data_IF_571066074849
#
_entry.id   IF_571066074849
#
_cell.length_a   1.000
_cell.length_b   1.000
_cell.length_c   1.000
_cell.angle_alpha   90.00
_cell.angle_beta   90.00
_cell.angle_gamma   90.00
#
_symmetry.space_group_name_H-M   'P 1'
#
loop_
_entity.id
_entity.type
_entity.pdbx_description
1 polymer ?
#
# COMPACT_ATOMS: atom_id res chain seq x y z
N UNK A 1 15.93 -19.57 -2.70
CA UNK A 1 14.78 -19.08 -2.72
C UNK A 1 13.55 -19.61 -2.25
N UNK A 2 13.29 -20.97 -1.58
CA UNK A 2 12.42 -21.41 -0.27
C UNK A 2 12.33 -20.38 1.07
N UNK A 3 13.81 -20.17 1.59
CA UNK A 3 13.97 -19.38 2.35
C UNK A 3 13.22 -17.77 2.41
N UNK A 4 12.38 -17.61 1.47
CA UNK A 4 11.92 -16.42 0.79
C UNK A 4 10.52 -16.50 1.83
N UNK A 5 9.74 -17.37 2.30
CA UNK A 5 8.25 -17.59 2.29
C UNK A 5 8.24 -18.28 4.34
N UNK A 6 8.30 -17.69 4.88
CA UNK A 6 7.97 -17.81 6.36
C UNK A 6 6.48 -17.48 7.20
N UNK A 7 6.65 -18.40 8.09
CA UNK A 7 5.63 -17.95 9.09
C UNK A 7 6.15 -16.99 10.00
N UNK A 8 4.99 -15.76 10.17
CA UNK A 8 5.48 -14.36 10.81
C UNK A 8 4.25 -14.37 11.81
N UNK A 9 4.41 -14.32 13.36
CA UNK A 9 3.59 -14.08 14.46
C UNK A 9 2.85 -12.71 13.80
N UNK A 10 1.44 -12.89 14.34
CA UNK A 10 0.82 -11.25 14.08
C UNK A 10 1.36 -10.34 14.60
N UNK A 11 1.53 -10.50 16.31
CA UNK A 11 2.19 -9.50 17.16
C UNK A 11 3.72 -8.55 16.26
N UNK A 12 4.65 -9.44 15.42
CA UNK A 12 5.71 -9.11 14.97
C UNK A 12 5.48 -7.83 13.56
N UNK A 13 3.93 -7.98 12.78
CA UNK A 13 3.47 -7.42 12.01
C UNK A 13 3.01 -5.64 12.19
N UNK A 14 3.48 -5.06 11.00
CA UNK A 14 3.62 -3.74 11.23
C UNK A 14 2.27 -3.22 9.68
N UNK A 15 1.25 -2.42 9.66
CA UNK A 15 0.68 -2.17 8.19
C UNK A 15 1.51 -0.99 8.54
N UNK A 16 1.32 -0.14 7.25
CA UNK A 16 1.82 1.59 6.76
C UNK A 16 0.96 2.26 6.47
N UNK A 17 -0.31 1.65 6.07
CA UNK A 17 -1.88 2.41 5.36
C UNK A 17 -2.76 1.93 6.50
N UNK A 18 -4.16 2.91 6.32
CA UNK A 18 -5.46 2.45 6.51
C UNK A 18 -6.03 1.52 5.74
N UNK A 19 -7.06 0.76 6.07
CA UNK A 19 -7.63 -0.16 5.39
C UNK A 19 -9.34 0.28 5.56
N UNK A 20 -10.14 -0.14 4.44
CA UNK A 20 -11.71 -0.29 4.68
C UNK A 20 -12.29 -1.55 5.16
N UNK A 21 -13.36 -1.46 6.25
CA UNK A 21 -13.63 -2.45 6.81
C UNK A 21 -14.30 -3.45 6.00
N UNK A 22 -15.36 -2.66 5.12
CA UNK A 22 -15.98 -3.75 3.86
C UNK A 22 -15.32 -4.02 3.08
N UNK A 23 -14.17 -3.85 2.46
CA UNK A 23 -13.10 -4.72 1.98
C UNK A 23 -12.71 -6.11 2.19
N UNK A 24 -12.16 -5.93 4.21
CA UNK A 24 -12.19 -6.60 4.97
C UNK A 24 -12.98 -7.82 4.94
N UNK A 25 -13.70 -7.05 5.21
CA UNK A 25 -14.89 -8.37 5.33
C UNK A 25 -15.40 -9.43 4.68
N UNK A 26 -15.29 -9.03 3.11
CA UNK A 26 -15.61 -9.60 2.09
C UNK A 26 -14.46 -10.68 1.67
N UNK A 27 -13.15 -10.02 2.27
CA UNK A 27 -12.16 -11.03 1.98
C UNK A 27 -12.25 -12.17 2.97
N UNK A 28 -12.77 -11.88 4.33
CA UNK A 28 -12.53 -12.98 5.47
C UNK A 28 -13.82 -13.95 5.03
N UNK A 29 -15.02 -13.49 4.57
CA UNK A 29 -15.92 -14.27 3.94
C UNK A 29 -15.26 -15.20 2.83
N UNK A 30 -14.82 -14.73 1.29
CA UNK A 30 -14.57 -15.38 0.38
C UNK A 30 -12.90 -16.54 0.72
N UNK A 31 -12.28 -16.03 1.84
CA UNK A 31 -11.49 -16.93 2.33
C UNK A 31 -11.24 -17.74 3.26
N UNK A 32 -12.70 -17.76 4.57
CA UNK A 32 -13.25 -18.35 5.03
C UNK A 32 -14.36 -19.76 4.12
N UNK A 33 -14.75 -19.70 3.04
CA UNK A 33 -15.60 -20.52 2.72
C UNK A 33 -14.76 -20.86 1.82
N UNK A 34 -13.52 -20.87 1.26
CA UNK A 34 -12.15 -21.46 0.04
C UNK A 34 -11.33 -21.99 1.06
N UNK A 35 -11.15 -21.73 2.35
CA UNK A 35 -10.06 -22.34 3.64
C UNK A 35 -8.64 -22.17 2.70
N UNK A 36 -8.44 -21.20 2.29
CA UNK A 36 -6.79 -21.34 1.08
C UNK A 36 -6.75 -19.63 1.08
N UNK A 37 -5.09 -19.78 1.17
CA UNK A 37 -4.99 -18.22 0.56
C UNK A 37 -4.08 -18.42 -0.38
N UNK A 38 -4.40 -18.04 -1.58
CA UNK A 38 -3.77 -18.18 -2.93
C UNK A 38 -2.88 -17.35 -2.99
N UNK A 39 -2.14 -16.28 -2.91
CA UNK A 39 -0.86 -15.79 -2.74
C UNK A 39 -0.88 -14.58 -1.31
N UNK A 40 0.67 -15.23 -0.89
CA UNK A 40 0.57 -14.79 0.68
C UNK A 40 1.32 -12.93 0.16
N UNK A 41 0.84 -12.35 1.53
CA UNK A 41 1.70 -10.93 1.71
C UNK A 41 2.76 -11.06 1.15
N UNK A 42 3.39 -9.68 1.46
CA UNK A 42 5.02 -9.75 1.15
C UNK A 42 5.25 -8.49 2.12
N UNK A 43 6.47 -9.07 2.60
CA UNK A 43 7.00 -8.09 3.43
C UNK A 43 8.04 -8.33 3.92
N UNK A 44 8.65 -6.91 4.15
CA UNK A 44 10.64 -6.80 4.12
C UNK A 44 10.39 -6.80 5.98
N UNK A 45 11.78 -7.69 6.36
CA UNK A 45 12.15 -7.75 7.77
C UNK A 45 12.90 -6.18 8.04
N UNK A 46 12.33 -5.11 8.97
CA UNK A 46 12.81 -3.70 9.16
C UNK A 46 13.04 -4.57 10.74
N UNK A 47 13.69 -3.19 11.74
CA UNK A 47 13.96 -3.39 12.98
C UNK A 47 14.12 -4.90 13.54
N UNK A 48 14.78 -5.06 14.55
CA UNK A 48 14.55 -6.50 15.40
C UNK A 48 13.45 -7.12 15.66
N UNK A 49 13.44 -8.02 14.66
CA UNK A 49 12.57 -9.17 14.16
C UNK A 49 11.12 -8.68 14.10
N UNK A 50 11.01 -7.36 13.56
CA UNK A 50 9.73 -6.97 13.34
C UNK A 50 9.85 -6.66 11.41
N UNK A 51 7.73 -7.22 10.95
CA UNK A 51 8.26 -7.12 9.43
C UNK A 51 6.85 -5.69 9.23
N UNK A 52 7.35 -5.13 7.96
CA UNK A 52 6.54 -4.72 7.57
C UNK A 52 5.55 -5.01 5.99
N UNK A 53 4.20 -5.02 6.37
CA UNK A 53 3.48 -5.59 5.27
C UNK A 53 3.54 -4.21 4.37
N UNK A 54 4.33 -4.98 2.90
CA UNK A 54 4.60 -4.38 1.71
C UNK A 54 3.72 -4.55 0.84
N UNK A 55 2.59 -5.33 0.64
CA UNK A 55 1.72 -6.36 -0.07
C UNK A 55 0.50 -6.92 0.21
N UNK A 56 -0.51 -6.79 0.26
CA UNK A 56 -1.32 -8.01 1.09
C UNK A 56 -1.78 -7.83 2.18
N UNK A 57 -2.21 -6.36 2.62
CA UNK A 57 -2.24 -6.07 4.19
C UNK A 57 -3.66 -6.85 4.24
N UNK A 58 -5.15 -6.71 3.61
CA UNK A 58 -5.99 -7.49 3.78
C UNK A 58 -5.90 -8.62 3.81
N UNK A 59 -5.05 -9.48 3.20
CA UNK A 59 -5.19 -11.27 3.39
C UNK A 59 -4.51 -11.63 4.99
N UNK A 60 -3.07 -10.39 5.00
CA UNK A 60 -2.73 -10.35 6.44
C UNK A 60 -3.34 -10.50 7.39
N UNK A 61 -4.59 -9.13 7.70
CA UNK A 61 -5.84 -8.87 8.33
C UNK A 61 -6.99 -10.25 8.52
N UNK A 62 -6.95 -10.62 7.41
CA UNK A 62 -7.80 -11.81 7.05
C UNK A 62 -7.62 -12.67 7.68
N UNK A 63 -6.34 -13.24 7.78
CA UNK A 63 -5.53 -14.30 8.45
C UNK A 63 -5.99 -14.66 9.97
N UNK A 64 -5.40 -13.03 10.50
CA UNK A 64 -6.00 -12.83 11.82
C UNK A 64 -7.41 -12.95 12.61
N UNK A 65 -8.39 -12.36 11.50
CA UNK A 65 -9.36 -12.42 11.73
C UNK A 65 -10.32 -14.27 11.53
N UNK A 66 -9.63 -14.59 11.09
CA UNK A 66 -9.55 -16.33 11.10
C UNK A 66 -8.95 -16.97 11.69
N UNK A 67 -8.37 -16.85 13.37
CA UNK A 67 -7.87 -17.13 13.94
C UNK A 67 -6.31 -17.83 13.81
N UNK A 68 -5.77 -17.29 12.94
CA UNK A 68 -4.64 -17.48 12.73
C UNK A 68 -3.49 -16.89 13.19
N UNK A 69 -2.81 -17.02 14.19
CA UNK A 69 -1.48 -16.87 14.96
C UNK A 69 -0.68 -16.11 14.36
N UNK A 70 -0.22 -17.01 13.14
CA UNK A 70 0.79 -16.66 12.32
C UNK A 70 0.12 -16.09 10.81
N UNK A 71 0.82 -15.70 10.15
CA UNK A 71 0.60 -15.16 8.77
C UNK A 71 1.87 -16.23 7.84
N UNK A 72 1.44 -16.77 6.78
CA UNK A 72 2.64 -17.25 5.41
C UNK A 72 2.93 -15.72 4.48
N UNK A 73 4.10 -15.18 4.49
CA UNK A 73 4.40 -14.16 3.96
C UNK A 73 5.87 -14.26 3.17
N UNK A 74 5.82 -13.93 2.01
CA UNK A 74 7.11 -13.86 1.28
C UNK A 74 8.00 -12.95 1.89
N UNK A 75 8.94 -13.27 2.23
CA UNK A 75 9.98 -12.17 2.76
C UNK A 75 10.94 -11.10 1.65
N UNK A 76 10.93 -10.53 1.14
CA UNK A 76 11.90 -9.73 0.18
C UNK A 76 13.05 -8.93 1.42
N UNK A 77 13.92 -8.72 0.85
CA UNK A 77 15.10 -8.01 0.68
C UNK A 77 15.18 -6.27 0.59
N UNK A 78 15.55 -5.27 1.21
CA UNK A 78 15.30 -4.14 1.39
C UNK A 78 16.21 -3.41 -0.50
N UNK A 79 17.12 -4.19 -0.52
CA UNK A 79 17.93 -3.87 -1.61
C UNK A 79 16.79 -4.44 -3.14
N UNK A 80 16.01 -5.00 -2.67
CA UNK A 80 14.93 -5.84 -4.06
C UNK A 80 13.62 -4.50 -4.32
N UNK A 81 13.49 -3.82 -3.59
CA UNK A 81 12.52 -2.88 -3.12
C UNK A 81 12.98 -1.46 -3.81
N UNK A 82 12.24 -1.17 -5.08
CA UNK A 82 11.78 0.39 -5.57
C UNK A 82 10.53 0.79 -4.70
N UNK A 83 10.83 1.82 -4.11
CA UNK A 83 9.46 2.64 -3.69
C UNK A 83 9.07 3.82 -4.73
N UNK A 84 7.68 3.70 -5.01
CA UNK A 84 6.86 4.89 -5.90
C UNK A 84 5.79 5.01 -5.65
N UNK A 85 5.15 6.07 -6.56
CA UNK A 85 4.07 6.52 -5.59
C UNK A 85 2.77 6.29 -6.68
N UNK A 86 1.53 5.64 -6.65
CA UNK A 86 0.67 5.95 -7.37
C UNK A 86 0.13 7.28 -7.76
N UNK A 87 -0.49 7.22 -9.14
CA UNK A 87 -0.78 8.30 -9.92
C UNK A 87 -2.46 7.95 -9.37
N UNK A 88 -3.42 8.84 -8.53
CA UNK A 88 -4.79 8.86 -9.18
C UNK A 88 -4.83 9.86 -10.48
N UNK A 89 -5.94 9.16 -11.15
CA UNK A 89 -6.95 9.24 -12.03
C UNK A 89 -8.25 9.55 -11.83
N UNK A 90 -9.04 10.53 -11.46
CA UNK A 90 -10.83 10.92 -11.88
C UNK A 90 -11.12 11.61 -12.53
N UNK A 91 -12.29 10.99 -12.89
CA UNK A 91 -13.18 12.10 -13.88
C UNK A 91 -12.86 13.61 -13.84
N UNK A 92 -12.75 14.00 -14.52
CA UNK A 92 -12.83 15.61 -14.64
C UNK A 92 -14.15 16.09 -14.30
N UNK A 93 -13.98 16.90 -13.20
CA UNK A 93 -14.81 17.78 -12.47
C UNK A 93 -14.93 18.70 -11.90
N UNK A 94 -15.98 20.19 -12.27
CA UNK A 94 -15.65 21.39 -11.83
C UNK A 94 -15.56 21.58 -10.54
N UNK A 95 -16.52 21.36 -9.83
CA UNK A 95 -17.12 21.17 -8.43
C UNK A 95 -15.45 20.31 -7.88
N UNK A 96 -15.29 19.16 -8.09
CA UNK A 96 -13.61 18.21 -7.75
C UNK A 96 -12.53 19.73 -7.29
N UNK A 97 -12.69 20.66 -8.33
CA UNK A 97 -11.64 21.19 -8.80
C UNK A 97 -11.54 22.54 -7.86
N UNK A 98 -12.89 23.04 -7.70
CA UNK A 98 -13.11 24.13 -7.17
C UNK A 98 -12.81 23.80 -5.54
N UNK A 99 -13.25 22.47 -5.17
CA UNK A 99 -12.97 21.37 -3.56
C UNK A 99 -11.47 21.79 -3.30
N UNK A 100 -10.38 21.61 -4.19
CA UNK A 100 -8.97 21.83 -4.08
C UNK A 100 -8.73 23.31 -3.75
N UNK A 101 -9.05 24.24 -4.95
CA UNK A 101 -9.39 25.77 -5.20
C UNK A 101 -9.38 26.13 -3.79
N UNK A 102 -10.35 26.07 -2.93
CA UNK A 102 -11.19 26.73 -1.89
C UNK A 102 -10.53 25.99 -0.31
N UNK A 103 -9.21 24.87 -0.48
CA UNK A 103 -9.07 24.55 0.68
C UNK A 103 -8.43 25.17 1.34
N UNK A 104 -8.64 25.23 2.66
CA UNK A 104 -7.72 25.09 3.84
C UNK A 104 -6.35 25.29 4.55
N UNK A 105 -6.76 23.87 4.09
CA UNK A 105 -5.18 23.44 4.44
C UNK A 105 -4.32 22.98 3.67
N UNK A 106 -4.27 23.61 2.43
CA UNK A 106 -3.00 23.44 1.68
C UNK A 106 -3.30 24.67 0.32
N UNK A 107 -1.97 25.07 -0.12
CA UNK A 107 -2.18 26.26 -1.14
C UNK A 107 -2.12 25.63 -2.16
N UNK A 108 -2.96 26.53 -3.14
CA UNK A 108 -3.43 25.79 -4.42
C UNK A 108 -2.78 27.04 -5.81
N UNK A 109 -1.50 26.16 -6.45
CA UNK A 109 -0.61 27.54 -7.42
C UNK A 109 -0.71 26.36 -8.35
N UNK A 110 -0.92 27.27 -9.53
CA UNK A 110 -0.40 26.91 -11.22
C UNK A 110 1.39 26.97 -11.15
N UNK A 111 1.77 27.97 -10.52
CA UNK A 111 3.37 28.14 -10.43
C UNK A 111 4.27 27.17 -9.61
N UNK A 112 5.04 26.76 -9.86
CA UNK A 112 6.28 26.08 -8.66
C UNK A 112 7.12 27.37 -8.21
N UNK A 113 6.37 27.13 -6.72
CA UNK A 113 7.20 27.95 -6.00
C UNK A 113 9.05 27.51 -5.58
N UNK A 114 9.72 28.56 -5.91
CA UNK A 114 11.13 28.10 -6.05
C UNK A 114 11.76 27.77 -4.38
N UNK A 115 11.29 28.17 -2.84
CA UNK A 115 11.13 27.64 -2.11
C UNK A 115 10.63 26.77 -0.97
N UNK A 116 9.98 26.30 -1.79
CA UNK A 116 8.49 25.65 -0.80
C UNK A 116 8.53 24.01 -1.53
N UNK A 117 8.14 23.11 -1.22
CA UNK A 117 8.53 21.53 -1.06
C UNK A 117 6.88 21.73 -1.75
N UNK A 118 6.58 20.85 -2.96
CA UNK A 118 5.20 20.99 -3.09
C UNK A 118 4.69 19.77 -2.49
N UNK A 119 3.47 19.22 -2.28
CA UNK A 119 3.00 18.00 -1.91
C UNK A 119 2.67 17.00 -2.98
N UNK A 120 1.67 17.57 -3.60
CA UNK A 120 0.78 16.89 -4.59
C UNK A 120 1.35 17.61 -6.21
N UNK A 121 0.78 17.05 -7.28
CA UNK A 121 1.05 17.60 -8.27
C UNK A 121 -0.33 17.44 -9.03
N UNK A 122 -1.04 18.15 -9.49
CA UNK A 122 -2.57 18.05 -10.57
C UNK A 122 -2.24 18.44 -12.06
N UNK A 123 -2.47 17.44 -12.59
CA UNK A 123 -2.88 17.35 -14.02
C UNK A 123 -3.57 17.78 -14.32
N UNK A 124 -4.64 18.73 -14.72
CA UNK A 124 -5.16 19.41 -15.43
C UNK A 124 -5.19 19.89 -16.69
N UNK A 125 -5.80 18.81 -18.17
CA UNK A 125 -5.49 19.26 -19.08
C UNK A 125 -4.10 19.78 -19.29
N UNK A 126 -3.50 20.20 -19.91
CA UNK A 126 -2.51 20.80 -20.11
C UNK A 126 -1.56 21.56 -19.37
N UNK A 127 -2.60 21.55 -18.30
CA UNK A 127 -2.01 22.58 -16.86
C UNK A 127 -0.96 21.57 -15.59
N UNK A 128 -0.36 22.10 -14.62
CA UNK A 128 0.23 21.43 -14.07
C UNK A 128 0.09 22.64 -12.55
N UNK A 129 -0.94 22.16 -11.54
CA UNK A 129 -1.18 22.88 -10.45
C UNK A 129 -0.09 21.70 -9.24
N UNK A 130 0.36 22.77 -8.12
CA UNK A 130 0.81 22.11 -7.29
C UNK A 130 0.41 22.58 -6.09
N UNK A 131 -0.15 21.39 -5.46
CA UNK A 131 -0.58 21.99 -3.89
C UNK A 131 1.02 21.75 -3.10
N UNK A 132 0.82 22.48 -2.01
CA UNK A 132 1.78 22.85 -1.41
C UNK A 132 0.88 23.21 0.12
N UNK A 133 1.91 22.68 1.59
CA UNK A 133 1.64 23.17 2.79
C UNK A 133 3.19 23.80 3.27
N UNK A 134 2.41 25.18 4.42
CA UNK A 134 3.58 25.44 5.06
C UNK A 134 4.27 24.55 6.21
N UNK A 135 4.42 23.30 5.91
CA UNK A 135 4.86 22.61 6.54
C UNK A 135 6.31 22.77 6.89
N UNK A 136 6.80 23.01 7.74
CA UNK A 136 9.02 23.80 8.18
C UNK A 136 9.27 22.23 8.25
N UNK A 137 8.99 21.04 7.63
CA UNK A 137 9.59 20.04 7.62
C UNK A 137 9.69 18.70 8.42
N UNK A 138 8.52 18.78 9.47
CA UNK A 138 8.01 17.48 10.30
C UNK A 138 7.65 16.20 9.05
N UNK A 139 8.17 15.49 8.92
CA UNK A 139 7.09 14.47 7.78
C UNK A 139 6.04 13.82 8.32
N UNK A 140 5.85 14.33 10.11
CA UNK A 140 4.16 13.48 10.57
C UNK A 140 3.58 14.56 10.05
N UNK A 141 3.65 15.57 9.70
CA UNK A 141 2.75 16.32 9.34
C UNK A 141 1.70 16.05 7.41
N UNK A 142 2.97 15.67 6.93
CA UNK A 142 2.70 14.71 5.62
C UNK A 142 1.35 14.03 5.43
N UNK A 143 1.22 13.26 6.71
CA UNK A 143 0.35 12.40 6.76
C UNK A 143 -1.00 13.01 6.87
N UNK A 144 -1.63 13.76 7.75
CA UNK A 144 -2.73 14.50 7.53
C UNK A 144 -3.18 15.01 6.22
N UNK A 145 -2.17 16.09 5.72
CA UNK A 145 -2.37 16.60 4.45
C UNK A 145 -2.63 15.65 3.10
N UNK A 146 -2.50 14.07 3.15
CA UNK A 146 -2.46 13.49 2.21
C UNK A 146 -4.03 13.47 2.53
N UNK A 147 -4.46 12.75 3.94
CA UNK A 147 -5.72 12.74 4.35
C UNK A 147 -6.68 13.56 3.52
N UNK A 148 -6.50 14.61 4.33
CA UNK A 148 -7.55 15.91 3.35
C UNK A 148 -7.24 15.87 2.35
N UNK A 149 -6.42 15.78 1.70
CA UNK A 149 -6.49 16.04 0.04
C UNK A 149 -7.54 14.61 -0.39
N UNK A 150 -7.24 13.09 0.05
CA UNK A 150 -7.55 11.72 -0.52
C UNK A 150 -9.54 12.42 -0.09
N UNK A 151 -9.40 12.92 0.77
CA UNK A 151 -11.14 13.40 1.80
C UNK A 151 -12.18 14.16 0.42
N UNK A 152 -11.32 14.94 -0.53
CA UNK A 152 -12.02 15.55 -1.17
C UNK A 152 -12.46 14.90 -2.33
N UNK A 153 -12.06 13.71 -2.59
CA UNK A 153 -12.26 12.70 -3.69
C UNK A 153 -12.44 10.82 -3.25
N UNK A 154 -11.91 10.08 -2.11
CA UNK A 154 -12.10 9.14 -2.06
C UNK A 154 -13.23 8.52 -1.67
N UNK A 155 -14.38 9.26 -1.17
CA UNK A 155 -15.46 8.92 -0.83
C UNK A 155 -16.56 9.04 -1.74
N UNK A 156 -16.12 9.96 -2.40
CA UNK A 156 -17.58 10.49 -3.48
C UNK A 156 -16.94 9.85 -5.19
N UNK A 157 -15.76 9.22 -5.31
CA UNK A 157 -15.55 10.17 -6.96
C UNK A 157 -14.70 8.40 -6.57
N UNK A 158 -15.16 7.52 -7.61
CA UNK A 158 -14.24 6.38 -8.10
C UNK A 158 -12.77 6.72 -9.35
N UNK A 159 -11.77 6.27 -8.85
CA UNK A 159 -10.11 6.81 -9.16
C UNK A 159 -9.57 5.55 -9.92
N UNK A 160 -9.04 5.79 -10.95
CA UNK A 160 -7.88 4.39 -11.37
C UNK A 160 -6.73 4.92 -11.13
N UNK A 161 -5.89 3.82 -10.53
CA UNK A 161 -4.28 3.79 -10.02
C UNK A 161 -3.99 4.06 -11.41
N UNK A 162 -3.05 4.99 -11.92
CA UNK A 162 -2.18 4.36 -13.18
C UNK A 162 -0.71 4.40 -12.44
N UNK A 163 0.07 3.99 -13.23
CA UNK A 163 1.75 4.61 -13.16
C UNK A 163 2.09 5.68 -14.20
N UNK A 164 3.29 6.15 -13.22
CA UNK A 164 3.98 7.38 -13.78
C UNK A 164 3.87 7.41 -15.61
N UNK A 165 4.47 6.04 -15.96
CA UNK A 165 4.90 5.45 -17.49
C UNK A 165 4.21 5.26 -18.29
N UNK A 166 2.85 5.23 -17.49
CA UNK A 166 1.20 5.26 -18.18
C UNK A 166 0.79 5.96 -18.34
N UNK A 167 1.22 7.42 -18.04
CA UNK A 167 0.69 8.78 -17.32
C UNK A 167 0.37 9.32 -19.15
N UNK A 168 -0.50 10.03 -19.57
CA UNK A 168 -0.68 10.70 -20.93
C UNK A 168 -1.73 11.52 -20.61
N UNK A 169 -1.40 12.98 -20.45
CA UNK A 169 -2.61 14.28 -20.66
C UNK A 169 -3.77 13.55 -21.20
N UNK A 170 -4.63 13.96 -20.47
CA UNK A 170 -6.00 13.50 -21.22
C UNK A 170 -7.24 14.80 -20.23
N UNK A 171 -7.60 15.51 -21.67
CA UNK A 171 -8.86 16.77 -21.06
C UNK A 171 -9.93 15.80 -19.81
N UNK A 172 -10.30 14.44 -20.72
CA UNK A 172 -11.13 14.26 -19.75
C UNK A 172 -10.94 13.66 -18.11
N UNK A 173 -9.79 14.14 -17.70
CA UNK A 173 -9.53 13.68 -16.11
C UNK A 173 -8.68 14.62 -15.78
N UNK A 174 -8.68 14.19 -14.18
CA UNK A 174 -7.83 14.94 -13.12
C UNK A 174 -6.42 14.27 -12.71
N UNK A 175 -5.32 14.30 -12.78
CA UNK A 175 -4.51 13.36 -12.14
C UNK A 175 -3.94 14.16 -10.91
N UNK A 176 -3.40 13.31 -9.84
CA UNK A 176 -2.81 13.48 -8.61
C UNK A 176 -1.34 12.85 -8.59
N UNK A 177 -0.63 13.35 -8.72
CA UNK A 177 0.90 12.88 -8.67
C UNK A 177 1.28 12.83 -6.78
N UNK A 178 1.68 11.67 -5.86
CA UNK A 178 2.25 12.02 -4.81
C UNK A 178 3.27 11.85 -4.62
N UNK A 179 3.87 12.47 -3.47
CA UNK A 179 5.22 12.13 -3.51
C UNK A 179 5.56 11.07 -3.18
N UNK A 180 7.18 10.74 -3.31
CA UNK A 180 7.57 9.70 -2.99
C UNK A 180 8.44 9.57 -2.00
N UNK A 181 8.18 8.58 -1.20
CA UNK A 181 8.85 8.10 0.40
C UNK A 181 9.88 6.83 0.21
N UNK A 182 10.81 7.55 0.97
CA UNK A 182 12.08 6.58 1.18
C UNK A 182 11.42 5.42 2.23
N UNK A 183 12.42 4.06 2.55
CA UNK A 183 11.21 3.23 3.35
C UNK A 183 11.89 3.62 4.57
N UNK A 184 13.08 4.30 5.00
CA UNK A 184 12.90 4.92 6.51
C UNK A 184 11.75 6.14 6.82
N UNK A 185 11.51 6.86 5.53
CA UNK A 185 10.52 7.29 6.00
C UNK A 185 9.18 7.14 6.34
N UNK A 186 8.71 5.90 5.50
CA UNK A 186 7.49 4.99 6.22
C UNK A 186 8.01 4.28 7.35
N UNK A 187 9.32 3.81 7.57
CA UNK A 187 9.32 3.52 8.96
C UNK A 187 9.03 4.21 10.17
N UNK A 188 9.99 5.77 9.79
CA UNK A 188 9.43 7.01 10.98
C UNK A 188 8.14 7.01 11.28
N UNK A 189 7.24 7.27 10.29
CA UNK A 189 5.96 7.46 10.46
C UNK A 189 4.67 6.68 11.36
N UNK A 190 5.34 5.11 10.79
CA UNK A 190 4.93 4.05 10.77
C UNK A 190 5.03 4.07 12.46
N UNK A 191 6.32 3.96 13.14
CA UNK A 191 6.77 4.12 14.89
C UNK A 191 6.41 5.16 15.25
N UNK A 192 5.65 6.24 14.99
CA UNK A 192 4.64 7.55 15.22
C UNK A 192 3.45 7.23 15.57
N UNK A 193 3.23 5.65 14.91
CA UNK A 193 1.59 5.66 14.68
C UNK A 193 0.62 6.05 13.94
N UNK A 194 1.37 7.13 12.90
CA UNK A 194 1.13 7.23 11.48
C UNK A 194 1.12 6.29 10.37
N UNK A 195 -0.61 6.38 9.68
CA UNK A 195 -0.99 5.41 9.23
C UNK A 195 -0.82 5.94 7.58
N UNK A 196 -0.56 5.60 6.27
CA UNK A 196 -0.66 6.61 5.26
C UNK A 196 -2.33 6.34 4.52
N UNK A 197 -2.39 7.07 3.68
CA UNK A 197 -3.86 6.51 3.32
C UNK A 197 -3.77 6.18 1.94
N UNK A 198 -4.36 4.82 1.85
CA UNK A 198 -4.55 3.99 0.98
C UNK A 198 -4.24 4.27 -0.52
N UNK A 199 -3.22 3.56 -0.85
CA UNK A 199 -3.12 3.38 -2.31
C UNK A 199 -1.98 4.81 -2.98
N UNK A 200 -1.59 5.14 -1.98
CA UNK A 200 -0.39 6.38 -2.32
C UNK A 200 0.97 5.79 -2.45
N UNK A 201 1.58 4.87 -1.95
CA UNK A 201 2.93 4.04 -1.94
C UNK A 201 2.73 3.22 -2.89
N UNK A 202 3.76 3.21 -3.56
CA UNK A 202 3.95 1.99 -4.55
C UNK A 202 5.16 0.95 -4.40
N UNK A 203 5.14 -0.16 -4.31
CA UNK A 203 6.40 -1.39 -4.31
C UNK A 203 6.53 -1.51 -5.54
N UNK A 204 7.95 -1.57 -5.90
CA UNK A 204 7.92 -2.28 -7.10
C UNK A 204 9.23 -3.49 -6.70
N UNK A 205 9.07 -4.54 -7.13
CA UNK A 205 9.79 -6.05 -6.47
C UNK A 205 10.38 -6.46 -7.89
N UNK A 206 11.99 -5.94 -7.29
CA UNK A 206 12.55 -7.06 -8.56
C UNK A 206 13.53 -8.16 -8.20
N UNK A 207 12.46 -9.12 -8.04
CA UNK A 207 11.95 -10.37 -7.67
C UNK A 207 11.31 -11.31 -7.97
N UNK A 208 11.03 -12.03 -8.19
CA UNK A 208 10.09 -12.89 -8.38
C UNK A 208 8.92 -13.15 -7.55
N UNK A 209 7.70 -12.65 -8.08
CA UNK A 209 6.94 -12.69 -6.77
C UNK A 209 5.89 -13.94 -6.64
N UNK A 210 5.82 -14.35 -5.38
CA UNK A 210 5.10 -15.83 -5.20
C UNK A 210 3.70 -15.68 -5.21
N UNK A 211 3.14 -16.39 -6.56
CA UNK A 211 1.88 -16.53 -6.43
C UNK A 211 0.74 -17.85 -6.64
N UNK A 212 -0.28 -18.00 -6.69
CA UNK A 212 -1.28 -19.19 -6.66
C UNK A 212 -0.77 -20.42 -6.11
N UNK A 213 -0.22 -20.21 -4.82
CA UNK A 213 0.49 -21.30 -3.76
C UNK A 213 -1.09 -21.55 -3.08
N UNK A 214 -2.01 -21.67 -3.06
CA UNK A 214 -3.11 -22.25 -2.44
C UNK A 214 -2.47 -22.86 -1.43
N UNK A 215 -2.33 -21.82 -0.03
CA UNK A 215 -1.75 -22.87 1.15
C UNK A 215 -3.46 -22.98 2.01
N UNK A 216 -3.40 -24.04 2.44
CA UNK A 216 -4.49 -23.76 3.26
C UNK A 216 -4.34 -23.51 4.53
N UNK A 217 -5.61 -22.73 5.04
CA UNK A 217 -5.17 -22.28 6.44
C UNK A 217 -5.88 -22.90 7.50
N UNK A 218 -5.56 -23.99 7.65
CA UNK A 218 -5.43 -25.20 8.44
C UNK A 218 -4.07 -25.34 8.64
N UNK A 219 -3.08 -24.91 7.48
CA UNK A 219 -1.77 -25.31 7.96
C UNK A 219 -1.02 -24.29 8.52
N UNK A 220 -1.47 -23.09 8.19
CA UNK A 220 -1.07 -21.64 8.76
C UNK A 220 -1.99 -21.13 10.10
N UNK A 221 -2.99 -21.68 10.59
CA UNK A 221 -3.21 -21.77 11.94
C UNK A 221 -2.33 -22.80 12.85
N UNK A 222 -1.85 -23.96 12.59
CA UNK A 222 -1.30 -25.20 13.32
C UNK A 222 -0.33 -25.49 12.31
N UNK A 223 0.98 -24.57 12.07
CA UNK A 223 2.03 -24.99 10.75
C UNK A 223 2.96 -26.17 11.09
N UNK A 224 2.78 -26.07 12.84
CA UNK A 224 3.60 -28.34 13.14
C UNK A 224 2.80 -28.83 12.90
N UNK A 225 1.10 -28.98 13.06
CA UNK A 225 0.01 -30.25 13.34
C UNK A 225 0.17 -30.71 11.64
N UNK A 226 0.74 -29.68 10.14
CA UNK A 226 0.46 -30.05 9.13
C UNK A 226 2.09 -29.92 8.76
N UNK A 227 3.04 -30.20 9.07
CA UNK A 227 4.38 -29.95 8.55
C UNK A 227 4.53 -30.61 7.67
N UNK A 228 4.22 -32.21 6.71
CA UNK A 228 4.33 -32.54 5.97
C UNK A 228 3.48 -32.07 4.79
N UNK A 229 1.90 -31.57 4.70
CA UNK A 229 1.65 -30.66 4.24
C UNK A 229 2.37 -29.13 3.25
N UNK A 230 3.03 -28.68 4.36
CA UNK A 230 3.84 -27.81 4.32
C UNK A 230 5.34 -27.96 3.85
N UNK A 231 5.50 -28.78 3.63
CA UNK A 231 7.13 -29.06 3.01
C UNK A 231 6.29 -29.60 1.58
N UNK A 232 5.32 -30.49 1.15
CA UNK A 232 4.95 -30.64 -0.10
C UNK A 232 4.71 -29.22 -0.58
N UNK A 233 3.72 -28.23 -0.20
CA UNK A 233 3.90 -26.55 -0.72
C UNK A 233 5.27 -26.08 -0.98
N UNK A 234 6.19 -26.27 -0.38
CA UNK A 234 7.59 -25.55 -0.35
C UNK A 234 8.12 -26.94 -1.47
N UNK A 235 8.26 -28.13 -1.85
CA UNK A 235 8.96 -28.49 -2.71
C UNK A 235 8.27 -28.32 -3.82
N UNK A 236 6.31 -28.23 -4.21
CA UNK A 236 6.05 -27.41 -5.58
C UNK A 236 6.72 -26.39 -5.87
N UNK A 237 6.85 -25.53 -4.93
CA UNK A 237 7.24 -23.75 -5.21
C UNK A 237 9.09 -24.39 -5.69
N UNK A 238 9.56 -25.13 -5.01
CA UNK A 238 10.87 -25.16 -5.89
C UNK A 238 10.87 -25.87 -6.88
N UNK A 239 10.43 -26.63 -7.50
CA UNK A 239 10.17 -27.11 -8.63
C UNK A 239 9.40 -26.31 -9.95
N UNK A 240 8.70 -25.14 -9.50
CA UNK A 240 7.90 -24.26 -9.99
C UNK A 240 9.02 -23.19 -10.70
N UNK A 241 10.14 -23.02 -10.35
CA UNK A 241 11.34 -22.08 -10.93
C UNK A 241 12.66 -22.76 -11.13
#
# INVERSE_FOLDING_TARGET
MVETIRFIPFDKIIFYENYKGDRLETLINNMGDKKILINPPVAVQIQSNQYLILRGKYRAMALSKLRCMNITAQIVDEQCIKISSWLHQLPKNNELIMRFQENRDFYFSEKKLAHHKYMVKMYIEDKIYYLYNDIKGDIGEVIPLLNSIMEKYDKNYKYKKIIKEEYTSNSNYITLEFPKFSMQEIITLVNKGMLFPENIVRYIFNVEMLQNLMIPINVIRSPEAFEFEWREILDKLLKSV
#
